data_IF_113594333818
#
_entry.id   IF_113594333818
#
_cell.length_a   1.000
_cell.length_b   1.000
_cell.length_c   1.000
_cell.angle_alpha   90.00
_cell.angle_beta   90.00
_cell.angle_gamma   90.00
#
_symmetry.space_group_name_H-M   'P 1'
#
loop_
_entity.id
_entity.type
_entity.pdbx_description
1 polymer ?
#
# COMPACT_ATOMS: atom_id res chain seq x y z
N UNK A 1 3.76 -15.84 13.00
CA UNK A 1 3.45 -15.60 11.74
C UNK A 1 2.27 -15.61 12.84
N UNK A 2 1.02 -14.54 13.55
CA UNK A 2 0.24 -14.61 13.89
C UNK A 2 -1.51 -14.09 12.87
N UNK A 3 -1.58 -15.08 12.34
CA UNK A 3 -3.04 -14.31 11.24
C UNK A 3 -4.25 -13.91 12.06
N UNK A 4 -4.16 -12.72 11.32
CA UNK A 4 -5.51 -11.74 12.31
C UNK A 4 -6.49 -12.59 11.29
N UNK A 5 -7.59 -13.78 12.31
CA UNK A 5 -8.67 -14.50 12.11
C UNK A 5 -9.58 -13.06 11.89
N UNK A 6 -10.89 -12.73 11.22
CA UNK A 6 -11.51 -11.58 10.98
C UNK A 6 -12.88 -12.00 11.30
N UNK A 7 -12.89 -12.05 12.94
CA UNK A 7 -14.11 -11.98 13.33
C UNK A 7 -14.96 -10.78 14.04
N UNK A 8 -16.30 -10.88 13.11
CA UNK A 8 -16.54 -9.49 13.41
C UNK A 8 -16.94 -9.13 15.06
N UNK A 9 -16.46 -9.97 15.74
CA UNK A 9 -17.22 -9.96 17.24
C UNK A 9 -15.58 -9.62 18.21
N UNK A 10 -14.22 -9.56 17.33
CA UNK A 10 -13.02 -9.14 18.10
C UNK A 10 -13.32 -7.45 17.84
N UNK A 11 -14.04 -6.92 17.12
CA UNK A 11 -13.81 -5.12 16.45
C UNK A 11 -14.58 -4.47 17.66
N UNK A 12 -15.58 -4.95 18.32
CA UNK A 12 -16.45 -4.23 19.62
C UNK A 12 -15.67 -3.88 21.03
N UNK A 13 -14.34 -4.31 20.72
CA UNK A 13 -13.27 -4.26 22.05
C UNK A 13 -11.77 -3.61 21.67
N UNK A 14 -11.82 -3.42 20.69
CA UNK A 14 -10.21 -2.24 20.41
C UNK A 14 -10.14 -1.72 21.98
N UNK A 15 -9.16 -1.82 22.10
CA UNK A 15 -8.79 -0.84 23.35
C UNK A 15 -7.22 -0.09 22.54
N UNK A 16 -7.16 1.26 23.32
CA UNK A 16 -6.08 2.39 22.91
C UNK A 16 -4.54 1.34 22.07
N UNK A 17 -4.01 0.50 22.97
CA UNK A 17 -3.03 -0.08 23.07
C UNK A 17 -3.16 -1.23 21.82
N UNK A 18 -4.33 -1.51 21.09
CA UNK A 18 -4.23 -2.64 20.28
C UNK A 18 -4.44 -1.45 18.83
N UNK A 19 -5.43 -0.59 18.62
CA UNK A 19 -5.81 0.83 17.78
C UNK A 19 -3.99 1.20 17.70
N UNK A 20 -3.41 1.64 18.51
CA UNK A 20 -1.93 2.39 18.50
C UNK A 20 -0.94 1.10 17.87
N UNK A 21 -0.87 -0.27 18.23
CA UNK A 21 -0.04 -1.59 17.80
C UNK A 21 -0.61 -1.31 15.92
N UNK A 22 -1.62 -1.48 15.50
CA UNK A 22 -2.37 -1.74 14.35
C UNK A 22 -1.68 -0.44 13.66
N UNK A 23 -1.86 0.74 13.85
CA UNK A 23 -1.53 2.10 13.11
C UNK A 23 -0.35 1.88 12.94
N UNK A 24 0.67 1.56 13.73
CA UNK A 24 2.18 1.19 13.42
C UNK A 24 2.02 0.48 12.72
N UNK A 25 1.64 -1.13 12.71
CA UNK A 25 1.74 -1.63 11.76
C UNK A 25 1.36 -1.40 10.27
N UNK A 26 0.25 -0.49 10.61
CA UNK A 26 0.02 -0.57 8.77
C UNK A 26 1.22 0.68 8.77
N UNK A 27 1.75 1.74 8.86
CA UNK A 27 2.39 2.63 8.42
C UNK A 27 3.73 1.60 8.68
N UNK A 28 4.84 0.63 9.15
CA UNK A 28 5.01 0.04 8.76
C UNK A 28 5.37 -0.57 7.25
N UNK A 29 3.81 -1.18 6.96
CA UNK A 29 3.98 -2.08 5.60
C UNK A 29 3.65 -0.93 4.43
N UNK A 30 3.02 -0.33 4.84
CA UNK A 30 2.69 1.10 3.61
C UNK A 30 4.00 2.03 3.64
N UNK A 31 5.14 2.13 4.27
CA UNK A 31 6.52 2.77 4.12
C UNK A 31 7.11 1.68 3.33
N UNK A 32 7.32 0.77 3.75
CA UNK A 32 8.10 -0.50 2.78
C UNK A 32 7.30 -0.34 1.50
N UNK A 33 6.16 -0.81 1.05
CA UNK A 33 5.28 -0.16 -0.45
C UNK A 33 6.03 0.98 -0.66
N UNK A 34 6.23 1.98 0.11
CA UNK A 34 6.55 3.10 -1.03
C UNK A 34 8.15 2.83 -0.96
N UNK A 35 8.92 2.17 -0.34
CA UNK A 35 10.39 2.18 -0.99
C UNK A 35 10.17 0.91 -2.02
N UNK A 36 9.11 0.04 -2.24
CA UNK A 36 8.87 -0.71 -3.04
C UNK A 36 8.52 -0.12 -4.34
N UNK A 37 8.03 0.81 -4.26
CA UNK A 37 7.49 1.88 -5.34
C UNK A 37 8.76 2.08 -6.10
N UNK A 38 9.42 2.93 -5.08
CA UNK A 38 10.57 3.84 -5.78
C UNK A 38 11.38 2.61 -6.81
N UNK A 39 11.48 1.39 -5.59
CA UNK A 39 12.48 0.61 -6.92
C UNK A 39 12.32 -0.07 -8.00
N UNK A 40 10.28 0.22 -7.81
CA UNK A 40 9.74 -0.03 -9.56
C UNK A 40 9.86 1.31 -10.23
N UNK A 41 9.96 2.20 -9.64
CA UNK A 41 10.32 3.14 -10.99
C UNK A 41 11.90 3.61 -11.22
N UNK A 42 12.57 2.76 -10.75
CA UNK A 42 14.09 2.70 -10.99
C UNK A 42 14.25 1.52 -11.73
N UNK A 43 13.25 0.22 -12.17
CA UNK A 43 13.44 -0.61 -13.05
C UNK A 43 12.99 -0.01 -14.37
N UNK A 44 11.45 0.72 -14.02
CA UNK A 44 11.07 1.11 -15.67
C UNK A 44 12.40 2.35 -16.08
N UNK A 45 13.04 3.03 -15.60
CA UNK A 45 13.90 3.62 -15.77
C UNK A 45 15.16 2.40 -16.47
N UNK A 46 15.10 2.05 -15.84
CA UNK A 46 16.68 1.15 -16.68
C UNK A 46 15.82 0.40 -17.93
N UNK A 47 14.93 -0.16 -17.93
CA UNK A 47 14.43 -1.08 -19.00
C UNK A 47 13.49 -0.18 -19.90
N UNK A 48 13.74 1.42 -19.95
CA UNK A 48 12.44 2.66 -20.62
C UNK A 48 13.00 2.22 -22.17
N UNK A 49 13.97 1.92 -22.84
CA UNK A 49 13.88 1.76 -23.93
C UNK A 49 13.30 1.15 -24.90
N UNK A 50 13.25 -0.51 -23.84
CA UNK A 50 12.18 -1.99 -24.51
C UNK A 50 10.97 -1.86 -23.90
N UNK A 51 10.64 -0.72 -23.20
CA UNK A 51 9.34 -0.63 -22.52
C UNK A 51 8.42 0.35 -23.39
N UNK A 52 9.37 1.01 -24.10
CA UNK A 52 8.82 2.31 -25.55
C UNK A 52 8.76 1.67 -26.75
N UNK A 53 9.11 -0.13 -26.87
CA UNK A 53 9.10 -0.69 -28.33
C UNK A 53 7.88 -0.70 -28.59
N UNK A 54 7.19 -0.97 -29.69
CA UNK A 54 5.98 -0.49 -29.74
C UNK A 54 4.89 -2.24 -29.74
N UNK A 55 5.74 -3.15 -29.32
CA UNK A 55 5.25 -4.03 -28.96
C UNK A 55 4.85 -4.20 -27.24
N UNK A 56 4.91 -3.12 -26.57
CA UNK A 56 5.16 -3.17 -25.09
C UNK A 56 4.64 -1.64 -24.79
N UNK A 57 4.55 -0.53 -25.72
CA UNK A 57 4.06 0.88 -25.49
C UNK A 57 2.88 0.36 -24.69
N UNK A 58 1.68 0.26 -25.43
CA UNK A 58 -0.12 0.65 -24.16
C UNK A 58 0.22 -0.27 -22.66
N UNK A 59 1.12 -1.33 -22.65
CA UNK A 59 0.98 -1.97 -21.69
C UNK A 59 1.46 -1.02 -20.56
N UNK A 60 2.45 -0.93 -21.55
CA UNK A 60 4.09 -0.39 -20.63
C UNK A 60 3.51 1.46 -19.73
N UNK A 61 2.61 1.88 -20.62
CA UNK A 61 1.95 3.02 -20.39
C UNK A 61 0.31 2.82 -19.54
N UNK A 62 0.12 1.72 -19.34
CA UNK A 62 -1.27 1.80 -18.22
C UNK A 62 -0.16 1.50 -17.04
N UNK A 63 0.79 0.54 -16.94
CA UNK A 63 1.22 -0.06 -15.62
C UNK A 63 2.24 1.55 -15.29
N UNK A 64 2.66 2.32 -15.59
CA UNK A 64 3.08 3.48 -15.22
C UNK A 64 2.11 4.17 -14.72
N UNK A 65 1.04 4.45 -15.11
CA UNK A 65 0.17 4.87 -15.05
C UNK A 65 -1.05 4.58 -13.55
N UNK A 66 -0.86 3.56 -13.54
CA UNK A 66 -1.74 2.50 -12.65
C UNK A 66 -0.16 2.95 -11.76
N UNK A 67 0.99 2.63 -11.13
CA UNK A 67 2.04 2.64 -9.66
C UNK A 67 1.70 4.38 -9.95
N UNK A 68 1.57 5.14 -10.25
CA UNK A 68 1.26 6.74 -10.34
C UNK A 68 0.16 6.60 -9.46
N UNK A 69 -0.88 6.35 -9.82
CA UNK A 69 -2.14 6.33 -8.93
C UNK A 69 -1.80 5.82 -7.59
N UNK A 70 -1.31 4.50 -7.69
CA UNK A 70 -1.04 3.33 -6.56
C UNK A 70 -0.33 4.28 -5.63
N UNK A 71 1.03 4.68 -5.63
CA UNK A 71 1.50 5.77 -5.31
C UNK A 71 1.04 6.58 -4.63
N UNK A 72 0.26 7.64 -5.06
CA UNK A 72 -0.53 8.84 -4.83
C UNK A 72 -1.29 8.09 -3.17
N UNK A 73 -1.95 6.92 -3.74
CA UNK A 73 -3.19 6.47 -2.59
C UNK A 73 -2.44 5.79 -1.81
N UNK A 74 -1.35 5.28 -1.64
CA UNK A 74 -0.10 4.85 -0.47
C UNK A 74 -0.13 5.94 0.19
N UNK A 75 0.35 7.41 -0.04
CA UNK A 75 1.04 8.55 0.46
C UNK A 75 -0.59 8.87 1.11
N UNK A 76 -1.45 9.21 0.71
CA UNK A 76 -2.64 9.69 1.06
C UNK A 76 -3.11 8.69 2.79
N UNK A 77 -2.84 7.67 2.12
CA UNK A 77 -2.99 6.69 3.45
C UNK A 77 -2.50 6.60 4.21
N UNK A 78 -1.26 6.81 4.05
CA UNK A 78 0.16 6.81 5.28
C UNK A 78 -0.41 8.42 6.02
N UNK A 79 -0.19 9.43 5.29
CA UNK A 79 -0.91 10.61 6.14
C UNK A 79 -1.80 10.61 6.88
N UNK A 80 -3.22 9.70 6.43
CA UNK A 80 -4.37 9.70 7.14
C UNK A 80 -3.96 8.52 8.24
N UNK A 81 -3.50 7.85 8.27
CA UNK A 81 -3.05 6.98 9.54
C UNK A 81 -2.22 7.98 10.59
N UNK A 82 -1.48 8.69 10.03
CA UNK A 82 -0.27 9.57 10.77
C UNK A 82 -1.19 10.58 11.88
N UNK A 83 -2.57 11.11 10.73
CA UNK A 83 -3.53 11.82 11.48
C UNK A 83 -4.16 11.23 12.45
N UNK A 84 -4.90 10.17 12.40
CA UNK A 84 -5.25 9.38 13.61
C UNK A 84 -4.96 8.46 14.22
N UNK A 85 -3.22 8.54 14.20
CA UNK A 85 -2.40 8.12 15.24
C UNK A 85 -2.18 9.16 16.49
N UNK A 86 -1.80 10.20 15.97
CA UNK A 86 -1.89 11.42 16.66
C UNK A 86 -3.39 12.39 17.29
N UNK A 87 -4.19 11.62 16.97
CA UNK A 87 -5.51 11.63 17.37
C UNK A 87 -6.07 10.61 18.64
N UNK A 88 -5.48 9.83 19.16
CA UNK A 88 -4.99 8.36 19.77
C UNK A 88 -5.72 9.03 21.09
N UNK A 89 -4.71 10.24 21.56
CA UNK A 89 -4.74 10.60 22.83
C UNK A 89 -6.23 10.63 23.46
N UNK A 90 -7.43 11.16 22.38
CA UNK A 90 -8.75 10.98 23.04
C UNK A 90 -9.24 9.62 23.87
N UNK A 91 -8.65 8.63 23.20
CA UNK A 91 -9.05 7.26 24.30
C UNK A 91 -8.31 7.40 25.03
N UNK A 92 -7.02 8.13 25.87
CA UNK A 92 -6.28 7.99 26.72
C UNK A 92 -6.22 8.67 27.63
N UNK A 93 -6.81 10.15 27.70
CA UNK A 93 -6.33 11.00 27.93
C UNK A 93 -7.28 11.33 29.43
N UNK A 94 -8.22 10.49 30.00
CA UNK A 94 -8.64 9.88 31.25
C UNK A 94 -10.18 11.04 31.06
N UNK A 95 -10.12 11.85 29.76
CA UNK A 95 -11.86 12.74 29.79
C UNK A 95 -12.83 11.31 29.27
N UNK A 96 -13.61 11.48 29.89
CA UNK A 96 -15.14 10.69 29.41
C UNK A 96 -15.91 11.52 28.51
N UNK A 97 -15.34 11.08 27.15
CA UNK A 97 -16.18 11.90 25.93
C UNK A 97 -16.28 10.93 25.03
N UNK A 98 -17.36 10.47 25.70
CA UNK A 98 -18.12 9.16 24.54
C UNK A 98 -18.13 9.00 23.42
N UNK A 99 -19.27 10.29 22.36
CA UNK A 99 -19.00 10.67 20.79
C UNK A 99 -17.72 10.83 20.39
N UNK A 100 -16.62 11.87 20.88
CA UNK A 100 -15.72 11.26 20.68
C UNK A 100 -14.62 10.13 20.17
N UNK A 101 -14.56 9.58 21.61
CA UNK A 101 -14.01 7.92 21.33
C UNK A 101 -14.61 7.14 20.25
N UNK A 102 -16.06 7.27 20.24
CA UNK A 102 -16.68 6.51 19.21
C UNK A 102 -16.37 6.66 17.82
N UNK A 103 -16.33 8.00 17.36
CA UNK A 103 -15.92 8.96 16.26
C UNK A 103 -14.90 7.66 16.21
N UNK A 104 -13.88 8.42 16.92
CA UNK A 104 -12.04 7.41 16.59
C UNK A 104 -12.35 6.24 16.20
N UNK A 105 -13.17 5.27 16.98
CA UNK A 105 -13.35 3.49 16.94
C UNK A 105 -13.94 3.92 15.73
N UNK A 106 -14.99 4.65 15.00
CA UNK A 106 -15.30 4.08 13.86
C UNK A 106 -14.19 4.45 12.42
N UNK A 107 -13.66 5.77 13.01
CA UNK A 107 -12.39 5.66 12.06
C UNK A 107 -11.45 4.58 11.80
N UNK A 108 -11.01 4.03 12.87
CA UNK A 108 -10.39 3.08 12.94
C UNK A 108 -10.73 1.89 12.19
N UNK A 109 -11.53 1.52 12.53
CA UNK A 109 -12.52 0.58 11.41
C UNK A 109 -12.40 0.83 10.26
N UNK A 110 -12.72 2.00 9.87
CA UNK A 110 -12.69 2.14 8.30
C UNK A 110 -11.52 1.83 7.53
N UNK A 111 -10.03 2.24 8.66
CA UNK A 111 -8.83 2.47 8.28
C UNK A 111 -8.74 0.69 7.94
N UNK A 112 -8.84 -0.13 9.08
CA UNK A 112 -8.65 -1.60 8.83
C UNK A 112 -9.02 -1.94 7.41
N UNK A 113 -10.17 -1.13 7.00
CA UNK A 113 -10.83 -1.55 6.18
C UNK A 113 -10.04 -1.27 4.74
N UNK A 114 -9.85 0.32 4.38
CA UNK A 114 -8.88 0.55 3.26
C UNK A 114 -7.39 0.20 3.15
N UNK A 115 -6.87 0.10 4.34
CA UNK A 115 -5.38 -0.77 4.18
C UNK A 115 -5.64 -1.91 3.70
N UNK A 116 -6.59 -2.58 4.28
CA UNK A 116 -6.77 -3.80 3.80
C UNK A 116 -6.77 -4.18 2.09
N UNK A 117 -7.52 -3.18 1.57
CA UNK A 117 -7.93 -3.43 0.30
C UNK A 117 -6.78 -2.39 -0.33
N UNK A 118 -6.04 -1.57 -0.02
CA UNK A 118 -4.82 -1.18 -0.69
C UNK A 118 -3.76 -2.44 -0.80
N UNK A 119 -3.74 -2.58 0.37
CA UNK A 119 -2.25 -4.06 -0.02
C UNK A 119 -3.47 -5.04 -1.22
N UNK A 120 -4.64 -5.74 -0.50
CA UNK A 120 -4.72 -6.77 -1.75
C UNK A 120 -4.41 -6.12 -3.00
N UNK A 121 -5.10 -4.77 -3.53
CA UNK A 121 -5.04 -3.94 -4.84
C UNK A 121 -3.52 -3.81 -5.10
N UNK A 122 -2.82 -3.73 -4.64
CA UNK A 122 -1.19 -3.06 -4.26
C UNK A 122 -0.64 -4.62 -4.97
N UNK A 123 -0.92 -5.62 -4.32
CA UNK A 123 -0.27 -7.07 -4.58
C UNK A 123 -0.59 -7.72 -6.17
N UNK A 124 -1.93 -7.15 -6.63
CA UNK A 124 -2.54 -7.16 -7.62
C UNK A 124 -1.67 -6.75 -8.96
N UNK A 125 -1.39 -5.54 -9.12
CA UNK A 125 -0.37 -4.85 -9.43
C UNK A 125 0.73 -5.25 -9.40
N UNK A 126 1.71 -5.35 -8.45
CA UNK A 126 2.81 -6.28 -8.50
C UNK A 126 3.02 -7.51 -9.13
N UNK A 127 1.96 -8.09 -9.37
CA UNK A 127 1.95 -9.25 -10.01
C UNK A 127 2.30 -9.03 -11.75
N UNK A 128 1.21 -7.82 -12.00
CA UNK A 128 1.34 -7.64 -13.74
C UNK A 128 2.39 -6.47 -14.25
N UNK A 129 3.02 -5.99 -12.76
CA UNK A 129 3.98 -5.39 -12.98
C UNK A 129 5.29 -6.32 -13.67
N UNK A 130 5.57 -7.05 -12.38
CA UNK A 130 6.59 -8.41 -12.18
C UNK A 130 5.92 -8.84 -14.01
N UNK A 131 5.17 -9.27 -14.06
CA UNK A 131 5.09 -9.91 -15.60
C UNK A 131 5.48 -9.18 -16.54
N UNK A 132 5.08 -7.96 -16.56
CA UNK A 132 5.70 -6.97 -17.89
C UNK A 132 7.07 -6.96 -17.65
N UNK A 133 7.71 -6.89 -17.02
CA UNK A 133 9.03 -6.55 -16.51
C UNK A 133 9.92 -7.86 -16.66
N UNK A 134 9.66 -8.82 -16.11
CA UNK A 134 9.80 -10.34 -16.33
C UNK A 134 10.43 -10.78 -18.32
N UNK A 135 9.16 -10.25 -19.01
CA UNK A 135 8.84 -10.56 -20.42
C UNK A 135 10.33 -9.38 -21.15
N UNK A 136 10.50 -8.19 -20.52
CA UNK A 136 11.27 -7.07 -21.55
C UNK A 136 12.68 -7.28 -20.92
N UNK A 137 12.79 -7.69 -19.46
CA UNK A 137 14.31 -8.46 -19.36
C UNK A 137 14.56 -9.47 -20.25
N UNK A 138 13.64 -10.30 -20.25
CA UNK A 138 14.29 -11.72 -21.43
C UNK A 138 14.51 -11.23 -22.38
N UNK A 139 13.56 -10.45 -23.40
CA UNK A 139 13.86 -10.02 -24.96
C UNK A 139 15.35 -8.73 -24.81
N UNK A 140 15.47 -8.37 -23.61
CA UNK A 140 16.30 -7.43 -23.89
C UNK A 140 17.58 -8.42 -23.71
N UNK A 141 17.44 -9.28 -22.88
CA UNK A 141 19.44 -10.67 -22.92
C UNK A 141 19.30 -10.76 -24.32
N UNK A 142 18.07 -11.63 -24.68
CA UNK A 142 17.74 -12.09 -26.15
C UNK A 142 18.54 -11.48 -27.07
N UNK A 143 18.15 -10.56 -27.06
CA UNK A 143 18.68 -9.12 -28.29
C UNK A 143 20.64 -9.56 -28.02
N UNK A 144 20.83 -8.97 -26.68
CA UNK A 144 21.99 -8.65 -26.46
C UNK A 144 23.17 -9.98 -26.79
N UNK A 145 22.68 -11.10 -26.94
CA UNK A 145 23.03 -12.93 -27.00
C UNK A 145 23.40 -12.64 -28.40
N UNK A 146 22.65 -12.14 -29.27
CA UNK A 146 22.56 -12.15 -31.23
C UNK A 146 23.42 -11.10 -31.60
N UNK A 147 24.02 -9.90 -30.64
CA UNK A 147 25.35 -8.79 -31.32
C UNK A 147 26.44 -9.56 -30.77
#
# INVERSE_FOLDING_TARGET
MSTFNTNPKMVEWLNADEMHDASKKWLSELEFVADEQLFFDDLIKSYTLQLIDSKYFNKSQSIIEALKKIKKRNNLLIEAIKTHESELKIMVDGVDDLPNEERYKKEHRNLIIVVSDFLKDYKVFKTEFFALIKKVIKEAKQKRLLE
#
